data_IF_285974323573
#
_entry.id   IF_285974323573
#
_cell.length_a   1.000
_cell.length_b   1.000
_cell.length_c   1.000
_cell.angle_alpha   90.00
_cell.angle_beta   90.00
_cell.angle_gamma   90.00
#
_symmetry.space_group_name_H-M   'P 1'
#
loop_
_entity.id
_entity.type
_entity.pdbx_description
1 polymer ?
#
# COMPACT_ATOMS: atom_id res chain seq x y z
N UNK A 1 13.63 7.69 1.05
CA UNK A 1 13.80 8.30 -0.90
C UNK A 1 15.10 7.93 -0.53
N UNK A 2 15.78 9.01 0.24
CA UNK A 2 17.44 9.18 0.20
C UNK A 2 17.80 7.80 -0.08
N UNK A 3 18.06 7.39 1.10
CA UNK A 3 18.86 5.84 1.44
C UNK A 3 18.23 4.74 0.28
N UNK A 4 16.88 4.58 -0.33
CA UNK A 4 16.37 4.22 -1.90
C UNK A 4 17.95 4.48 -2.76
N UNK A 5 17.62 5.39 -3.18
CA UNK A 5 18.55 6.46 -3.99
C UNK A 5 19.81 5.97 -4.04
N UNK A 6 20.67 6.31 -2.46
CA UNK A 6 21.92 5.67 -2.32
C UNK A 6 21.85 3.87 -2.82
N UNK A 7 21.11 3.16 -2.28
CA UNK A 7 20.98 1.82 -2.41
C UNK A 7 20.71 1.32 -4.07
N UNK A 8 19.79 2.06 -5.13
CA UNK A 8 19.88 1.83 -5.91
C UNK A 8 20.95 2.16 -6.89
N UNK A 9 21.73 3.70 -6.73
CA UNK A 9 23.00 3.81 -7.24
C UNK A 9 24.07 3.23 -6.76
N UNK A 10 24.40 2.12 -5.79
CA UNK A 10 25.52 1.46 -5.51
C UNK A 10 25.21 -0.13 -5.60
N UNK A 11 23.83 -0.25 -6.37
CA UNK A 11 23.73 -1.44 -6.72
C UNK A 11 24.34 -1.98 -8.41
N UNK A 12 25.23 -2.96 -8.26
CA UNK A 12 26.50 -3.28 -9.67
C UNK A 12 25.25 -3.67 -10.93
N UNK A 13 24.06 -3.66 -10.60
CA UNK A 13 23.36 -3.85 -12.05
C UNK A 13 22.22 -3.58 -12.13
N UNK A 14 22.48 -2.11 -13.37
CA UNK A 14 20.69 -1.23 -13.62
C UNK A 14 20.38 -1.98 -14.45
N UNK A 15 21.01 -3.34 -14.92
CA UNK A 15 20.72 -3.68 -16.50
C UNK A 15 19.81 -5.20 -16.11
N UNK A 16 19.77 -5.28 -14.29
CA UNK A 16 18.52 -6.61 -13.62
C UNK A 16 17.12 -5.84 -13.44
N UNK A 17 17.62 -4.54 -13.02
CA UNK A 17 15.98 -3.86 -12.51
C UNK A 17 15.46 -3.49 -14.01
N UNK A 18 15.78 -3.14 -15.08
CA UNK A 18 15.01 -2.79 -16.53
C UNK A 18 15.36 -4.32 -17.06
N UNK A 19 15.27 -5.47 -16.75
CA UNK A 19 14.80 -7.05 -17.17
C UNK A 19 13.98 -7.31 -16.23
N UNK A 20 13.92 -6.31 -15.23
CA UNK A 20 12.77 -7.27 -13.97
C UNK A 20 11.24 -6.40 -14.52
N UNK A 21 11.37 -4.98 -15.36
CA UNK A 21 10.19 -4.20 -15.96
C UNK A 21 9.89 -5.02 -17.03
N UNK A 22 8.98 -6.30 -16.52
CA UNK A 22 8.76 -7.25 -17.53
C UNK A 22 7.15 -6.81 -17.15
N UNK A 23 6.00 -7.12 -18.01
CA UNK A 23 4.32 -6.53 -17.78
C UNK A 23 3.90 -7.47 -16.50
N UNK A 24 4.44 -8.80 -16.19
CA UNK A 24 3.97 -9.82 -14.98
C UNK A 24 4.01 -8.76 -13.57
N UNK A 25 5.46 -8.16 -13.70
CA UNK A 25 5.51 -7.19 -12.61
C UNK A 25 4.39 -6.10 -12.27
N UNK A 26 3.70 -5.35 -13.35
CA UNK A 26 2.51 -4.92 -13.04
C UNK A 26 1.52 -5.23 -12.51
N UNK A 27 1.42 -6.64 -12.85
CA UNK A 27 0.24 -7.01 -12.65
C UNK A 27 0.21 -7.19 -10.88
N UNK A 28 0.97 -6.55 -10.08
CA UNK A 28 1.28 -7.09 -8.51
C UNK A 28 0.59 -6.02 -8.48
N UNK A 29 0.84 -4.58 -8.52
CA UNK A 29 0.43 -3.55 -7.69
C UNK A 29 -0.96 -3.56 -8.72
N UNK A 30 -1.31 -4.16 -9.95
CA UNK A 30 -2.87 -3.32 -10.23
C UNK A 30 -3.79 -4.32 -9.01
N UNK A 31 -3.39 -5.76 -9.14
CA UNK A 31 -3.67 -6.75 -8.31
C UNK A 31 -3.80 -6.57 -6.24
N UNK A 32 -2.68 -6.08 -5.95
CA UNK A 32 -3.16 -5.03 -5.27
C UNK A 32 -4.36 -3.81 -4.78
N UNK A 33 -3.79 -3.28 -5.86
CA UNK A 33 -5.20 -1.88 -5.78
C UNK A 33 -6.30 -2.51 -5.66
N UNK A 34 -6.59 -3.38 -6.65
CA UNK A 34 -7.95 -3.88 -6.98
C UNK A 34 -8.75 -5.09 -5.74
N UNK A 35 -7.51 -5.55 -5.16
CA UNK A 35 -8.26 -6.51 -4.24
C UNK A 35 -8.05 -5.70 -2.62
N UNK A 36 -7.37 -4.59 -2.41
CA UNK A 36 -7.70 -3.45 -1.29
C UNK A 36 -8.82 -2.93 -1.68
N UNK A 37 -9.05 -2.95 -2.36
CA UNK A 37 -10.39 -1.63 -2.77
C UNK A 37 -11.04 -2.29 -2.55
N UNK A 38 -11.46 -3.71 -3.30
CA UNK A 38 -12.66 -4.58 -2.90
C UNK A 38 -13.09 -5.03 -1.99
N UNK A 39 -11.81 -5.62 -0.90
CA UNK A 39 -12.33 -5.63 0.13
C UNK A 39 -12.48 -4.54 1.36
N UNK A 40 -11.76 -3.57 1.41
CA UNK A 40 -12.46 -1.87 1.39
C UNK A 40 -13.64 -2.26 1.67
N UNK A 41 -14.47 -2.16 -0.10
CA UNK A 41 -15.56 -1.84 0.00
C UNK A 41 -16.68 -3.22 0.58
N UNK A 42 -16.23 -4.00 0.56
CA UNK A 42 -16.88 -5.35 1.10
C UNK A 42 -17.12 -4.95 3.01
N UNK A 43 -15.91 -4.63 3.39
CA UNK A 43 -15.71 -3.83 4.58
C UNK A 43 -17.22 -2.97 5.31
N UNK A 44 -16.97 -2.20 4.14
CA UNK A 44 -18.38 -1.22 4.40
C UNK A 44 -20.08 -1.82 5.13
N UNK A 45 -19.76 -2.96 4.17
CA UNK A 45 -21.12 -3.68 4.53
C UNK A 45 -21.54 -4.05 6.37
N UNK A 46 -19.91 -4.27 6.81
CA UNK A 46 -19.81 -4.82 8.18
C UNK A 46 -19.73 -3.18 8.78
N UNK A 47 -19.35 -2.43 8.21
CA UNK A 47 -19.22 -1.20 9.16
C UNK A 47 -20.71 0.07 8.48
N UNK A 48 -21.44 -0.21 9.32
CA UNK A 48 -23.13 0.54 8.74
C UNK A 48 -22.80 2.39 9.16
N UNK A 49 -22.01 2.87 9.81
CA UNK A 49 -21.70 4.34 9.65
C UNK A 49 -20.82 4.96 8.51
N UNK A 50 -20.14 4.19 8.05
CA UNK A 50 -19.12 4.38 7.01
C UNK A 50 -19.84 4.13 5.49
N UNK A 51 -19.66 4.90 4.32
CA UNK A 51 -19.85 4.70 3.07
C UNK A 51 -18.93 4.01 2.33
N UNK A 52 -19.55 3.30 1.28
CA UNK A 52 -18.65 2.68 0.86
C UNK A 52 -17.24 2.87 0.27
N UNK A 53 -17.06 4.60 -0.17
CA UNK A 53 -16.54 5.24 -0.72
C UNK A 53 -15.44 5.79 0.38
N UNK A 54 -15.94 6.08 1.70
CA UNK A 54 -15.27 6.32 3.15
C UNK A 54 -14.22 5.44 3.50
N UNK A 55 -14.80 4.13 3.54
CA UNK A 55 -13.90 2.61 3.06
C UNK A 55 -12.94 2.45 2.47
N UNK A 56 -13.52 2.63 1.16
CA UNK A 56 -12.57 2.16 -0.63
C UNK A 56 -11.15 3.80 -0.06
N UNK A 57 -11.36 4.93 0.43
CA UNK A 57 -11.09 6.62 0.52
C UNK A 57 -9.59 5.73 1.76
N UNK A 58 -10.17 5.11 2.74
CA UNK A 58 -9.58 4.58 4.03
C UNK A 58 -8.59 3.41 3.45
N UNK A 59 -8.71 2.26 2.83
CA UNK A 59 -8.11 1.65 2.06
C UNK A 59 -7.25 1.86 0.89
N UNK A 60 -7.44 2.77 0.19
CA UNK A 60 -6.59 3.31 -0.76
C UNK A 60 -5.73 3.79 0.24
N UNK A 61 -5.59 3.95 1.82
CA UNK A 61 -3.67 4.39 1.87
C UNK A 61 -2.68 3.38 1.55
N UNK A 62 -2.69 2.47 1.41
CA UNK A 62 -1.87 1.44 1.07
C UNK A 62 -0.58 1.48 1.83
N UNK A 63 -0.80 1.18 2.98
CA UNK A 63 0.25 1.91 4.00
C UNK A 63 0.60 3.34 4.04
N UNK A 64 0.59 4.31 3.47
CA UNK A 64 1.08 5.07 3.22
C UNK A 64 0.25 6.35 4.60
N UNK A 65 0.32 5.51 5.62
CA UNK A 65 -1.06 5.94 6.94
C UNK A 65 -0.29 7.32 7.26
N UNK A 66 0.52 8.08 7.45
CA UNK A 66 0.45 9.58 7.32
C UNK A 66 0.18 10.95 6.37
N UNK A 67 0.50 9.95 5.34
CA UNK A 67 -0.63 11.13 4.29
C UNK A 67 -1.37 10.96 3.47
N UNK A 68 -1.94 10.06 3.80
CA UNK A 68 -3.54 9.40 3.37
C UNK A 68 -3.91 9.58 4.59
N UNK A 69 -3.73 9.44 5.78
CA UNK A 69 -4.65 10.82 6.61
C UNK A 69 -4.97 11.56 7.18
N UNK A 70 -3.91 12.35 6.74
CA UNK A 70 -4.23 14.13 6.27
C UNK A 70 -5.05 14.13 5.44
N UNK A 71 -4.76 13.69 4.53
CA UNK A 71 -5.74 13.89 3.05
C UNK A 71 -7.33 13.44 3.26
N UNK A 72 -7.42 12.75 3.44
CA UNK A 72 -8.47 11.97 3.97
C UNK A 72 -9.35 12.92 4.87
N UNK A 73 -8.97 13.05 6.29
CA UNK A 73 -9.16 14.74 7.16
C UNK A 73 -9.77 15.89 6.18
N UNK A 74 -8.68 16.44 5.41
CA UNK A 74 -8.84 17.69 4.66
C UNK A 74 -10.12 17.36 3.90
N UNK A 75 -9.73 16.52 3.09
CA UNK A 75 -10.66 16.90 2.15
C UNK A 75 -12.03 16.64 2.79
N UNK A 76 -12.83 15.39 3.27
CA UNK A 76 -13.43 14.95 3.64
C UNK A 76 -14.39 16.19 5.27
N UNK A 77 -13.18 17.18 5.52
CA UNK A 77 -14.11 18.37 6.18
C UNK A 77 -14.46 19.14 6.26
N UNK A 78 -14.76 19.21 4.64
CA UNK A 78 -15.68 20.08 4.25
C UNK A 78 -17.23 19.45 3.50
N UNK A 79 -17.29 17.71 3.71
CA UNK A 79 -18.45 17.71 3.62
C UNK A 79 -19.20 16.88 4.62
N UNK A 80 -18.15 16.25 6.01
CA UNK A 80 -18.71 15.63 6.81
C UNK A 80 -18.37 16.33 8.29
N UNK A 81 -17.68 17.52 7.97
CA UNK A 81 -17.26 18.42 9.13
C UNK A 81 -16.08 17.96 9.41
N UNK A 82 -15.26 18.60 10.64
CA UNK A 82 -13.98 18.50 11.06
C UNK A 82 -14.22 17.41 12.12
N UNK A 83 -14.66 17.22 12.64
CA UNK A 83 -14.68 16.17 13.85
C UNK A 83 -15.24 14.90 13.22
N UNK A 84 -16.03 14.73 12.60
CA UNK A 84 -15.97 13.04 11.75
C UNK A 84 -15.17 12.86 10.79
N UNK A 85 -14.35 13.96 9.76
CA UNK A 85 -13.53 14.16 9.27
C UNK A 85 -11.87 13.49 9.54
N UNK A 86 -11.66 13.89 11.17
CA UNK A 86 -10.86 13.68 11.74
C UNK A 86 -11.11 12.05 12.58
N UNK A 87 -12.16 11.91 13.02
CA UNK A 87 -12.40 10.28 13.39
C UNK A 87 -12.08 9.34 12.16
N UNK A 88 -12.67 9.60 10.29
CA UNK A 88 -12.13 8.76 9.82
C UNK A 88 -10.57 8.65 9.17
N UNK A 89 -9.94 9.47 9.46
CA UNK A 89 -8.76 10.24 9.15
C UNK A 89 -8.13 9.09 9.76
N UNK A 90 -8.65 9.30 11.08
CA UNK A 90 -7.73 8.01 12.58
C UNK A 90 -7.91 7.15 12.25
N UNK A 91 -9.07 6.33 11.23
CA UNK A 91 -9.09 4.89 11.03
C UNK A 91 -8.08 4.73 9.67
N UNK A 92 -8.09 5.39 9.10
CA UNK A 92 -6.98 5.24 7.89
C UNK A 92 -5.56 5.48 8.98
N UNK A 93 -5.40 6.07 9.25
CA UNK A 93 -4.06 6.26 10.11
C UNK A 93 -3.91 4.36 10.70
N UNK A 94 -4.66 4.10 11.63
CA UNK A 94 -4.32 2.97 12.35
C UNK A 94 -4.56 1.82 11.12
N UNK A 95 -5.70 1.73 10.24
CA UNK A 95 -6.26 0.57 9.65
C UNK A 95 -5.10 0.51 8.41
N UNK A 96 -3.97 1.57 8.07
CA UNK A 96 -2.88 1.35 7.29
C UNK A 96 -1.70 1.04 8.26
N UNK A 97 -1.56 1.35 9.46
CA UNK A 97 -0.55 1.18 10.47
C UNK A 97 -0.68 -0.82 10.52
N UNK A 98 -2.21 -0.82 10.91
CA UNK A 98 -1.92 -2.67 10.89
C UNK A 98 -2.14 -3.56 9.77
N UNK A 99 -2.02 -2.92 8.65
CA UNK A 99 -1.67 -3.26 7.70
C UNK A 99 -0.09 -3.52 7.84
N UNK A 100 0.56 -2.63 7.43
CA UNK A 100 1.85 -2.52 7.59
C UNK A 100 2.46 -3.44 8.70
N UNK A 101 2.03 -3.28 10.11
CA UNK A 101 2.72 -4.55 11.25
C UNK A 101 2.05 -5.76 10.57
N UNK A 102 1.18 -5.95 10.02
CA UNK A 102 0.94 -7.36 9.58
C UNK A 102 1.41 -7.95 8.24
N UNK A 103 1.50 -7.25 7.59
CA UNK A 103 2.84 -6.98 6.28
C UNK A 103 4.53 -8.09 6.97
N UNK A 104 4.87 -7.21 7.82
CA UNK A 104 6.41 -7.04 8.44
C UNK A 104 6.21 -8.50 9.03
N UNK A 105 5.22 -8.84 10.12
CA UNK A 105 5.49 -9.71 10.95
C UNK A 105 4.69 -11.25 10.36
N UNK A 106 3.77 -10.99 9.23
CA UNK A 106 3.06 -12.48 8.58
C UNK A 106 3.85 -12.70 7.60
N UNK A 107 5.02 -11.82 7.06
CA UNK A 107 5.76 -12.09 5.75
C UNK A 107 5.98 -13.29 5.90
N UNK A 108 6.28 -14.09 6.27
CA UNK A 108 6.74 -15.61 6.44
C UNK A 108 5.47 -16.41 5.96
N UNK A 109 4.27 -16.16 6.72
CA UNK A 109 2.96 -16.93 6.69
C UNK A 109 2.38 -16.78 5.46
N UNK A 110 2.55 -15.65 4.89
CA UNK A 110 2.24 -15.12 3.36
C UNK A 110 3.07 -15.29 2.42
N UNK A 111 4.25 -15.78 2.60
CA UNK A 111 5.11 -16.61 1.49
C UNK A 111 4.80 -17.89 1.71
N UNK A 112 4.57 -18.48 2.68
CA UNK A 112 3.89 -19.60 2.76
C UNK A 112 2.91 -20.68 2.61
N UNK A 113 1.80 -19.31 2.55
CA UNK A 113 0.74 -19.59 1.89
C UNK A 113 -0.01 -19.29 0.43
N UNK A 114 0.48 -18.43 0.51
CA UNK A 114 0.40 -17.68 -1.07
C UNK A 114 1.20 -17.15 -1.79
N UNK A 115 2.43 -18.00 -1.74
CA UNK A 115 3.89 -17.48 -2.62
C UNK A 115 4.57 -16.54 -2.96
N UNK A 116 5.18 -16.35 -4.17
CA UNK A 116 6.16 -15.54 -3.67
C UNK A 116 5.76 -14.01 -3.76
N UNK A 117 4.64 -13.45 -4.32
CA UNK A 117 4.35 -11.94 -4.65
C UNK A 117 3.70 -11.75 -3.30
N UNK A 118 3.30 -12.68 -2.55
CA UNK A 118 2.08 -12.30 -1.45
C UNK A 118 2.92 -11.45 -0.48
N UNK A 119 3.90 -11.44 0.23
CA UNK A 119 4.97 -10.46 0.83
C UNK A 119 5.01 -9.22 0.33
N UNK A 120 4.94 -8.95 -1.12
CA UNK A 120 5.12 -7.70 -1.55
C UNK A 120 3.77 -7.22 -2.06
N UNK A 121 2.50 -7.66 -1.95
CA UNK A 121 1.46 -7.21 -2.21
C UNK A 121 0.80 -6.88 -1.13
N UNK A 122 1.10 -7.44 0.26
CA UNK A 122 0.40 -6.95 1.46
C UNK A 122 1.32 -6.22 1.76
N UNK A 123 2.27 -5.79 1.65
CA UNK A 123 3.12 -4.55 1.76
C UNK A 123 2.39 -3.01 1.60
N UNK A 124 1.96 -3.05 0.73
CA UNK A 124 1.33 -1.88 -0.36
C UNK A 124 2.56 -1.11 -0.38
N UNK A 125 2.96 0.30 -0.19
CA UNK A 125 3.81 1.25 -0.37
C UNK A 125 5.10 0.47 0.51
N UNK A 126 5.26 -0.06 1.96
CA UNK A 126 5.97 -0.53 2.41
C UNK A 126 6.68 -1.52 2.26
N UNK A 127 6.69 -1.92 0.59
CA UNK A 127 7.28 -3.22 -0.12
C UNK A 127 9.13 -2.55 -0.68
N UNK A 128 8.70 -1.62 -1.08
CA UNK A 128 9.93 -0.56 -0.62
C UNK A 128 11.35 0.09 0.01
N UNK A 129 10.19 -0.28 1.06
CA UNK A 129 11.27 0.62 2.31
C UNK A 129 11.13 -0.35 3.63
N UNK A 130 10.27 -0.17 4.35
CA UNK A 130 10.15 -1.00 6.01
C UNK A 130 9.79 -2.50 5.43
N UNK A 131 9.28 -2.81 4.67
CA UNK A 131 8.99 -4.48 4.13
C UNK A 131 9.98 -5.04 3.39
N UNK A 132 10.92 -3.98 3.20
CA UNK A 132 12.03 -4.65 1.80
C UNK A 132 13.02 -5.97 2.56
N UNK A 133 13.11 -5.72 3.81
CA UNK A 133 14.00 -6.45 4.30
C UNK A 133 13.48 -8.09 4.53
N UNK A 134 12.49 -7.76 5.21
CA UNK A 134 11.63 -8.86 5.35
C UNK A 134 10.91 -9.87 4.05
N UNK A 135 10.85 -8.69 3.19
CA UNK A 135 10.28 -9.34 1.51
C UNK A 135 11.92 -10.41 1.13
N UNK A 136 12.91 -9.39 1.57
CA UNK A 136 14.07 -10.12 0.73
C UNK A 136 14.32 -11.58 1.55
N UNK A 137 14.19 -11.63 2.81
CA UNK A 137 14.13 -12.76 3.62
C UNK A 137 13.60 -13.80 3.29
N UNK A 138 12.47 -13.56 3.23
CA UNK A 138 11.24 -14.76 2.83
C UNK A 138 11.48 -14.86 1.49
N UNK A 139 10.91 -13.83 0.52
CA UNK A 139 11.07 -13.99 -1.10
C UNK A 139 12.06 -14.09 -1.98
N UNK A 140 13.74 -14.02 -1.21
CA UNK A 140 14.10 -13.89 -1.70
C UNK A 140 14.93 -12.12 -2.31
N UNK A 141 16.29 -12.36 -2.88
CA UNK A 141 16.60 -11.41 -3.16
C UNK A 141 16.42 -10.91 -4.65
N UNK A 142 16.26 -11.95 -5.29
CA UNK A 142 15.47 -11.72 -6.58
C UNK A 142 13.97 -10.77 -6.42
N UNK A 143 13.92 -10.85 -5.41
CA UNK A 143 12.20 -10.29 -5.26
C UNK A 143 12.63 -8.55 -5.00
N UNK A 144 13.44 -7.84 -4.77
CA UNK A 144 14.03 -6.52 -4.50
C UNK A 144 13.71 -5.45 -5.52
N UNK A 145 14.00 -6.28 -6.83
CA UNK A 145 13.29 -5.34 -7.75
C UNK A 145 11.77 -5.01 -7.92
N UNK A 146 11.26 -6.04 -8.10
CA UNK A 146 9.88 -6.25 -8.00
C UNK A 146 9.16 -5.57 -6.70
N UNK A 147 9.84 -5.17 -5.67
CA UNK A 147 8.98 -4.75 -4.89
C UNK A 147 8.92 -3.61 -4.75
N UNK A 148 10.80 -3.13 -5.02
CA UNK A 148 10.42 -1.43 -5.25
C UNK A 148 9.66 -1.01 -6.44
N UNK A 149 9.80 -1.74 -7.81
CA UNK A 149 8.53 -1.15 -8.71
C UNK A 149 7.43 -0.92 -8.10
N UNK A 150 7.13 -2.13 -7.10
CA UNK A 150 5.28 -2.14 -6.71
C UNK A 150 5.43 -0.97 -5.62
N UNK A 151 6.03 -0.84 -4.79
CA UNK A 151 5.88 0.35 -3.85
C UNK A 151 6.00 1.51 -4.61
N UNK A 152 6.71 2.02 -5.41
CA UNK A 152 6.85 3.34 -6.46
C UNK A 152 5.50 3.05 -7.23
N UNK A 153 4.91 2.42 -7.63
CA UNK A 153 3.54 2.25 -8.75
C UNK A 153 2.53 2.75 -7.59
N UNK A 154 2.52 1.96 -6.18
CA UNK A 154 1.28 1.95 -5.53
C UNK A 154 1.39 3.39 -4.67
N UNK A 155 2.62 4.14 -4.48
CA UNK A 155 2.85 5.32 -3.98
C UNK A 155 2.79 6.44 -4.96
N UNK A 156 2.70 6.71 -5.93
CA UNK A 156 2.35 7.30 -7.14
C UNK A 156 0.62 7.27 -7.46
N UNK A 157 0.07 6.32 -7.30
CA UNK A 157 -1.22 5.95 -7.15
C UNK A 157 -2.46 6.04 -6.27
N UNK A 158 -1.86 6.26 -4.71
CA UNK A 158 -2.44 6.80 -3.51
C UNK A 158 -2.78 8.20 -3.42
N UNK A 159 -2.23 8.86 -3.77
CA UNK A 159 -3.23 10.42 -4.14
C UNK A 159 -4.32 9.89 -4.65
N UNK A 160 -3.88 9.23 -5.95
CA UNK A 160 -5.13 9.54 -6.94
C UNK A 160 -6.19 8.56 -6.33
N UNK A 161 -6.10 7.71 -5.93
CA UNK A 161 -7.27 6.75 -5.11
C UNK A 161 -7.93 7.49 -3.83
N UNK A 162 -7.19 8.22 -3.35
CA UNK A 162 -7.84 9.03 -2.21
C UNK A 162 -8.48 9.55 -2.51
N UNK A 163 -8.12 10.49 -2.97
CA UNK A 163 -9.01 11.91 -3.65
C UNK A 163 -9.97 11.58 -4.32
N UNK A 164 -9.77 10.49 -5.24
CA UNK A 164 -11.18 10.04 -5.95
C UNK A 164 -12.37 9.87 -5.31
N UNK A 165 -11.96 8.83 -3.87
CA UNK A 165 -13.17 8.23 -2.79
C UNK A 165 -13.12 9.16 -2.32
N UNK A 166 -12.55 10.05 -1.98
CA UNK A 166 -12.87 11.42 -1.26
C UNK A 166 -13.86 12.18 -1.40
N UNK A 167 -13.91 12.36 -2.96
CA UNK A 167 -15.41 12.86 -4.08
C UNK A 167 -16.24 12.35 -4.06
N UNK A 168 -16.60 11.45 -3.60
CA UNK A 168 -17.72 10.26 -4.20
C UNK A 168 -18.50 10.16 -2.70
#
# INVERSE_FOLDING_TARGET
MLLLGINLGCSRDPKMFVASLKPQTLLVPLATISGTLLFSALGSFLLSRWSMFDCMAVGSGFSYYSISSILITEIKSASLGVQIATELGTIALLSNIFREMTALICAPLFRKYFGYLAPISAAGIGSADISLPAITRYSGPDAIPVAIIHGLLIEISMPFFVTLFCQL
#
